data_IF_143171141519
#
_entry.id   IF_143171141519
#
_cell.length_a   1.000
_cell.length_b   1.000
_cell.length_c   1.000
_cell.angle_alpha   90.00
_cell.angle_beta   90.00
_cell.angle_gamma   90.00
#
_symmetry.space_group_name_H-M   'P 1'
#
loop_
_entity.id
_entity.type
_entity.pdbx_description
1 polymer ?
#
# COMPACT_ATOMS: atom_id res chain seq x y z
N UNK A 1 -13.41 19.37 5.02
CA UNK A 1 -14.02 18.36 4.59
C UNK A 1 -13.55 17.11 5.11
N UNK A 2 -14.47 16.15 6.02
CA UNK A 2 -14.04 14.75 6.63
C UNK A 2 -14.15 14.15 5.48
N UNK A 3 -12.49 13.41 5.58
CA UNK A 3 -12.16 12.15 5.01
C UNK A 3 -12.86 10.82 5.12
N UNK A 4 -13.31 10.54 4.59
CA UNK A 4 -14.07 9.22 4.47
C UNK A 4 -13.30 7.99 3.80
N UNK A 5 -12.22 7.61 4.15
CA UNK A 5 -11.05 7.25 3.48
C UNK A 5 -11.91 5.59 3.39
N UNK A 6 -12.22 4.99 4.40
CA UNK A 6 -12.25 3.61 4.94
C UNK A 6 -13.87 3.61 4.34
N UNK A 7 -14.87 4.70 4.15
CA UNK A 7 -16.14 4.13 3.15
C UNK A 7 -15.79 4.11 1.78
N UNK A 8 -14.68 4.91 1.11
CA UNK A 8 -14.89 4.85 -0.28
C UNK A 8 -13.81 3.49 -0.03
N UNK A 9 -13.18 2.75 0.64
CA UNK A 9 -11.94 1.24 0.91
C UNK A 9 -13.34 0.51 0.58
N UNK A 10 -14.21 0.80 1.25
CA UNK A 10 -15.68 -0.40 1.44
C UNK A 10 -16.50 -0.26 0.26
N UNK A 11 -16.13 0.82 -0.89
CA UNK A 11 -17.39 0.71 -1.90
C UNK A 11 -16.37 -0.13 -2.59
N UNK A 12 -14.81 -0.43 -2.76
CA UNK A 12 -14.48 -1.22 -3.73
C UNK A 12 -14.89 -2.60 -3.97
N UNK A 13 -15.26 -3.13 -2.65
CA UNK A 13 -16.23 -4.70 -2.79
C UNK A 13 -14.78 -5.25 -2.88
N UNK A 14 -13.79 -5.38 -2.54
CA UNK A 14 -12.74 -6.23 -2.15
C UNK A 14 -13.06 -7.10 -0.84
N UNK A 15 -11.94 -8.33 -1.32
CA UNK A 15 -12.47 -9.55 0.01
C UNK A 15 -11.95 -8.69 1.02
N UNK A 16 -12.35 -8.76 2.91
CA UNK A 16 -12.14 -8.08 4.10
C UNK A 16 -10.32 -8.76 4.03
N UNK A 17 -10.12 -7.13 4.36
CA UNK A 17 -8.73 -6.76 4.76
C UNK A 17 -8.94 -5.98 6.43
N UNK A 18 -8.84 -6.80 7.67
CA UNK A 18 -9.43 -6.29 8.71
C UNK A 18 -8.03 -5.35 9.43
N UNK A 19 -6.74 -5.86 9.12
CA UNK A 19 -5.60 -5.01 9.38
C UNK A 19 -6.06 -3.49 8.64
N UNK A 20 -6.02 -3.64 7.20
CA UNK A 20 -6.13 -2.42 6.19
C UNK A 20 -7.09 -1.52 6.73
N UNK A 21 -8.22 -1.84 6.92
CA UNK A 21 -9.43 -1.65 7.34
C UNK A 21 -9.25 -0.91 8.69
N UNK A 22 -8.56 -1.16 9.46
CA UNK A 22 -8.27 -0.63 11.05
C UNK A 22 -7.33 0.44 10.77
N UNK A 23 -6.51 0.58 9.84
CA UNK A 23 -5.92 1.32 9.83
C UNK A 23 -6.08 2.24 8.96
N UNK A 24 -7.31 2.20 7.75
CA UNK A 24 -7.73 3.56 7.35
C UNK A 24 -8.58 3.72 8.27
N UNK A 25 -9.32 3.23 9.31
CA UNK A 25 -10.11 4.17 9.73
C UNK A 25 -9.50 4.87 11.38
N UNK A 26 -8.36 4.01 11.60
CA UNK A 26 -7.69 5.48 12.31
C UNK A 26 -6.77 6.56 11.54
N UNK A 27 -6.86 6.36 10.07
CA UNK A 27 -6.24 8.02 9.57
C UNK A 27 -7.59 8.64 9.51
N UNK A 28 -8.62 8.10 9.13
CA UNK A 28 -9.80 9.03 9.08
C UNK A 28 -10.32 9.61 10.74
N UNK A 29 -9.76 9.05 11.38
CA UNK A 29 -9.92 9.64 12.92
C UNK A 29 -9.00 10.54 13.44
N UNK A 30 -7.41 9.97 12.98
CA UNK A 30 -6.40 10.64 13.26
C UNK A 30 -5.89 11.65 12.05
N UNK A 31 -5.45 12.85 12.27
CA UNK A 31 -5.05 13.75 11.03
C UNK A 31 -3.49 13.80 11.24
N UNK A 32 -2.86 13.85 12.13
CA UNK A 32 -1.62 13.55 12.43
C UNK A 32 -0.77 12.28 12.03
N UNK A 33 -1.64 10.46 12.39
CA UNK A 33 -1.52 9.86 11.30
C UNK A 33 -1.81 9.69 10.13
N UNK A 34 -2.72 10.07 9.92
CA UNK A 34 -2.68 10.95 8.31
C UNK A 34 -1.35 11.88 7.81
N UNK A 35 -1.39 12.50 7.97
CA UNK A 35 0.15 13.16 7.69
C UNK A 35 1.16 12.90 7.50
N UNK A 36 1.25 11.98 8.79
CA UNK A 36 2.41 11.03 8.91
C UNK A 36 2.65 10.11 7.98
N UNK A 37 1.49 9.57 7.44
CA UNK A 37 1.64 8.18 6.27
C UNK A 37 2.03 9.05 5.19
N UNK A 38 1.13 10.44 4.60
CA UNK A 38 1.76 10.72 3.48
C UNK A 38 3.06 10.92 3.79
N UNK A 39 3.90 11.92 4.74
CA UNK A 39 5.09 12.00 4.79
C UNK A 39 6.03 10.96 4.40
N UNK A 40 5.50 9.00 4.24
CA UNK A 40 6.26 8.39 4.49
C UNK A 40 5.64 8.12 2.63
N UNK A 41 4.89 8.75 2.05
CA UNK A 41 4.64 8.69 0.30
C UNK A 41 3.56 7.59 0.65
N UNK A 42 2.72 7.89 1.56
CA UNK A 42 1.41 6.75 1.38
C UNK A 42 0.23 7.43 1.77
N UNK A 43 -0.33 8.30 0.83
CA UNK A 43 -1.37 9.12 0.77
C UNK A 43 -2.58 8.16 0.27
N UNK A 44 -3.49 8.19 1.54
CA UNK A 44 -4.81 7.43 1.29
C UNK A 44 -5.68 8.00 -0.30
N UNK A 45 -5.96 6.80 -1.19
CA UNK A 45 -6.52 7.34 -1.82
C UNK A 45 -7.72 5.90 -2.60
N UNK A 46 -8.06 5.99 -1.98
CA UNK A 46 -9.11 4.32 -2.31
C UNK A 46 -10.15 4.45 -4.11
N UNK A 47 -9.46 4.20 -5.01
CA UNK A 47 -10.69 4.02 -6.48
C UNK A 47 -9.64 2.83 -6.94
N UNK A 48 -10.51 2.42 -8.10
CA UNK A 48 -10.15 1.49 -9.02
C UNK A 48 -9.89 1.73 -10.37
N UNK A 49 -8.57 1.02 -10.28
CA UNK A 49 -7.61 1.54 -11.52
C UNK A 49 -8.01 2.35 -12.61
N UNK A 50 -8.81 2.17 -12.80
CA UNK A 50 -8.86 2.52 -14.39
C UNK A 50 -9.91 4.58 -14.07
N UNK A 51 -9.29 4.25 -12.84
CA UNK A 51 -9.39 6.02 -12.46
C UNK A 51 -7.51 6.54 -12.00
N UNK A 52 -6.65 6.25 -13.12
CA UNK A 52 -5.69 6.52 -12.69
C UNK A 52 -4.97 5.97 -14.00
N UNK A 53 -5.75 5.87 -15.12
CA UNK A 53 -5.13 5.61 -16.68
C UNK A 53 -4.66 4.31 -16.62
N UNK A 54 -4.50 3.20 -15.38
CA UNK A 54 -4.24 2.06 -15.31
C UNK A 54 -5.46 1.19 -15.82
N UNK A 55 -5.00 0.63 -16.77
CA UNK A 55 -5.87 -0.63 -17.75
C UNK A 55 -5.05 -2.26 -16.88
N UNK A 56 -5.62 -2.12 -15.40
CA UNK A 56 -4.96 -3.37 -14.75
C UNK A 56 -6.34 -3.61 -13.62
N UNK A 57 -7.50 -4.30 -14.26
CA UNK A 57 -9.11 -4.59 -13.92
C UNK A 57 -9.24 -4.72 -12.08
N UNK A 58 -8.06 -5.75 -12.35
CA UNK A 58 -7.85 -6.35 -11.01
C UNK A 58 -7.38 -5.67 -10.11
N UNK A 59 -6.48 -4.73 -10.08
CA UNK A 59 -5.60 -3.93 -9.50
C UNK A 59 -6.79 -3.16 -9.08
N UNK A 60 -7.03 -2.83 -7.40
CA UNK A 60 -7.45 -1.79 -6.55
C UNK A 60 -7.00 -1.06 -5.71
N UNK A 61 -6.86 0.26 -5.99
CA UNK A 61 -5.73 1.28 -5.28
C UNK A 61 -6.19 1.89 -4.08
N UNK A 62 -5.11 1.75 -3.15
CA UNK A 62 -5.34 2.24 -1.58
C UNK A 62 -4.37 3.34 -1.11
N UNK A 63 -3.37 3.32 -1.87
CA UNK A 63 -2.63 4.64 -1.39
C UNK A 63 -2.15 5.54 -2.85
N UNK A 64 -1.41 6.80 -3.02
CA UNK A 64 -0.58 7.03 -3.78
C UNK A 64 0.40 7.66 -3.17
N UNK A 65 1.94 7.84 -3.91
CA UNK A 65 3.09 7.99 -3.47
C UNK A 65 3.33 9.33 -3.32
N UNK A 66 2.28 10.42 -4.47
CA UNK A 66 2.57 11.70 -4.17
C UNK A 66 3.90 11.80 -5.79
N UNK A 67 4.32 10.70 -6.00
CA UNK A 67 5.06 10.62 -7.20
C UNK A 67 4.10 9.99 -8.72
N UNK A 68 2.74 9.90 -8.25
CA UNK A 68 2.21 9.46 -9.83
C UNK A 68 1.81 7.86 -9.86
N UNK A 69 2.61 7.14 -8.84
CA UNK A 69 2.91 5.46 -8.50
C UNK A 69 2.11 5.47 -7.13
N UNK A 70 1.07 4.13 -7.81
CA UNK A 70 -0.01 3.76 -6.77
C UNK A 70 0.20 2.75 -5.84
N UNK A 71 0.36 2.68 -4.88
CA UNK A 71 -0.16 1.17 -3.88
C UNK A 71 -1.41 0.81 -3.68
N UNK A 72 -1.77 -0.65 -3.91
CA UNK A 72 -2.93 -1.54 -4.11
C UNK A 72 -3.10 -2.67 -3.79
N UNK A 73 -4.21 -3.55 -3.39
CA UNK A 73 -4.65 -4.63 -3.55
C UNK A 73 -5.01 -5.47 -5.24
N UNK A 74 -4.07 -6.62 -5.25
CA UNK A 74 -4.41 -7.03 -6.68
C UNK A 74 -5.71 -8.57 -6.51
N UNK A 75 -6.63 -8.13 -6.82
CA UNK A 75 -7.78 -9.59 -6.49
C UNK A 75 -7.73 -9.97 -7.59
N UNK A 76 -6.89 -11.02 -7.93
CA UNK A 76 -7.39 -12.26 -8.54
C UNK A 76 -7.93 -13.64 -7.94
N UNK A 77 -8.77 -14.49 -8.32
CA UNK A 77 -9.05 -15.82 -7.65
C UNK A 77 -7.83 -16.85 -8.02
N UNK A 78 -7.02 -16.55 -8.53
CA UNK A 78 -6.15 -17.68 -8.81
C UNK A 78 -4.69 -17.29 -7.73
N UNK A 79 -4.84 -16.08 -7.86
CA UNK A 79 -3.61 -15.34 -6.75
C UNK A 79 -4.23 -15.74 -5.46
N UNK A 80 -5.56 -15.53 -4.66
CA UNK A 80 -6.15 -15.41 -3.57
C UNK A 80 -5.92 -16.84 -3.19
N UNK A 81 -6.05 -18.04 -3.84
CA UNK A 81 -6.08 -18.86 -3.38
C UNK A 81 -4.44 -19.33 -3.35
N UNK A 82 -3.24 -18.79 -3.46
CA UNK A 82 -1.82 -19.05 -2.82
C UNK A 82 -1.22 -18.22 -2.55
N UNK A 83 -1.44 -16.67 -3.02
CA UNK A 83 -0.97 -15.52 -2.26
C UNK A 83 -1.77 -14.77 -1.25
N UNK A 84 -2.90 -14.99 -1.45
CA UNK A 84 -3.88 -14.80 -0.40
C UNK A 84 -4.01 -12.89 -1.62
N UNK A 85 -3.95 -12.12 -0.52
CA UNK A 85 -4.37 -10.44 -1.51
C UNK A 85 -3.29 -9.63 -1.07
N UNK A 86 -2.22 -9.58 -2.02
CA UNK A 86 -1.06 -9.47 -2.23
C UNK A 86 -1.44 -7.51 -2.12
N UNK A 87 -0.14 -7.04 -1.78
CA UNK A 87 0.15 -5.54 -2.11
C UNK A 87 1.03 -5.34 -3.69
N UNK A 88 0.53 -4.58 -4.56
CA UNK A 88 1.36 -4.66 -5.74
C UNK A 88 1.10 -2.69 -5.77
N UNK A 89 2.37 -2.35 -6.52
CA UNK A 89 2.77 -0.72 -6.52
C UNK A 89 2.25 -0.94 -8.34
N UNK A 90 1.50 -0.22 -8.94
CA UNK A 90 1.69 0.48 -10.38
C UNK A 90 2.87 1.77 -10.31
N UNK A 91 3.59 1.20 -10.53
CA UNK A 91 4.83 2.03 -11.08
C UNK A 91 4.55 2.90 -12.59
N UNK A 92 3.98 4.47 -12.28
CA UNK A 92 3.90 5.25 -13.44
C UNK A 92 4.85 4.98 -14.60
N UNK A 93 5.74 5.51 -14.36
CA UNK A 93 7.22 5.94 -15.43
C UNK A 93 7.59 4.62 -16.18
N UNK A 94 7.54 3.25 -15.66
CA UNK A 94 7.42 1.64 -16.39
C UNK A 94 5.94 1.32 -17.14
N UNK A 95 4.88 1.92 -16.14
CA UNK A 95 3.64 1.64 -16.50
C UNK A 95 3.20 -0.30 -16.41
N UNK A 96 3.99 -0.29 -15.17
CA UNK A 96 3.85 -1.92 -15.01
C UNK A 96 3.32 -2.11 -13.55
N UNK A 97 2.72 -3.29 -13.45
CA UNK A 97 2.85 -3.76 -11.61
C UNK A 97 3.67 -4.66 -11.26
N UNK A 98 3.94 -4.19 -10.28
CA UNK A 98 4.76 -5.25 -9.40
C UNK A 98 4.58 -5.45 -7.83
N UNK A 99 5.39 -6.90 -7.95
CA UNK A 99 4.90 -7.36 -6.31
C UNK A 99 5.78 -7.00 -5.36
N UNK A 100 5.26 -6.21 -4.43
CA UNK A 100 5.53 -5.56 -2.86
C UNK A 100 5.49 -6.54 -1.98
N UNK A 101 4.57 -7.53 -1.29
CA UNK A 101 4.00 -7.32 -0.34
C UNK A 101 2.89 -8.29 -0.19
N UNK A 102 2.69 -9.74 0.69
CA UNK A 102 1.89 -10.71 0.41
C UNK A 102 0.72 -10.15 1.41
N UNK A 103 1.03 -9.54 2.45
CA UNK A 103 0.01 -8.98 3.23
C UNK A 103 0.83 -7.43 3.98
N UNK A 104 -0.87 -6.93 4.43
CA UNK A 104 -0.62 -5.30 5.10
C UNK A 104 0.56 -5.06 6.46
N UNK A 105 1.12 -6.22 6.88
CA UNK A 105 1.92 -6.02 7.95
C UNK A 105 3.82 -6.20 7.12
N UNK A 106 3.69 -6.73 6.15
CA UNK A 106 4.58 -6.81 5.40
C UNK A 106 4.40 -5.84 4.56
N UNK A 107 3.77 -5.29 3.68
CA UNK A 107 3.68 -3.91 3.05
C UNK A 107 4.25 -2.85 4.06
N UNK A 108 3.71 -2.69 5.39
CA UNK A 108 4.23 -1.12 5.85
C UNK A 108 5.59 -1.49 7.04
N UNK A 109 5.84 -2.94 6.55
CA UNK A 109 7.26 -3.08 7.56
C UNK A 109 8.31 -2.94 6.11
N UNK A 110 8.30 -2.96 5.14
CA UNK A 110 8.38 -2.54 3.83
C UNK A 110 8.87 -1.13 3.51
N UNK A 111 7.89 -0.54 3.38
CA UNK A 111 7.40 0.57 3.22
C UNK A 111 8.87 1.59 3.88
N UNK A 112 7.95 1.20 5.57
CA UNK A 112 8.72 2.19 6.64
C UNK A 112 10.52 1.83 6.60
N UNK A 113 10.92 0.79 6.59
CA UNK A 113 12.02 0.44 6.78
C UNK A 113 13.16 1.06 5.10
N UNK A 114 12.01 0.89 4.23
CA UNK A 114 12.86 1.56 2.61
C UNK A 114 12.68 3.23 3.00
N UNK A 115 11.52 3.79 3.34
CA UNK A 115 11.59 5.60 3.44
C UNK A 115 12.60 6.22 4.56
N UNK A 116 12.61 5.13 5.24
CA UNK A 116 13.32 5.47 6.75
C UNK A 116 15.10 5.35 6.91
N UNK A 117 15.11 4.49 5.85
CA UNK A 117 16.76 4.10 5.37
C UNK A 117 17.92 5.16 5.49
N UNK A 118 17.80 6.22 4.95
CA UNK A 118 18.31 7.34 5.30
C UNK A 118 18.47 8.50 6.39
N UNK A 119 17.34 8.08 7.17
CA UNK A 119 16.77 8.63 7.89
C UNK A 119 16.07 7.71 9.34
N UNK A 120 16.90 7.24 10.03
CA UNK A 120 16.69 5.99 10.84
C UNK A 120 15.90 6.37 11.99
N UNK A 121 16.20 7.66 12.51
CA UNK A 121 15.41 8.83 13.68
C UNK A 121 14.23 9.59 13.06
N UNK A 122 13.51 9.23 12.01
CA UNK A 122 12.55 9.75 11.24
C UNK A 122 11.62 9.83 12.49
N UNK A 123 10.87 10.89 12.90
CA UNK A 123 9.88 10.50 14.08
C UNK A 123 8.31 10.62 13.53
N UNK A 124 8.15 10.32 12.13
CA UNK A 124 6.63 10.01 11.64
C UNK A 124 6.89 8.36 11.63
N UNK A 125 7.81 7.89 11.23
CA UNK A 125 8.33 6.94 10.93
C UNK A 125 7.74 5.79 11.94
N UNK A 126 8.23 6.73 13.19
CA UNK A 126 8.21 6.10 14.37
C UNK A 126 7.05 5.75 15.17
N UNK A 127 6.44 6.95 14.56
CA UNK A 127 4.92 7.83 15.29
C UNK A 127 4.23 6.99 14.17
N UNK A 128 4.22 6.50 12.89
CA UNK A 128 3.40 5.53 12.06
C UNK A 128 3.23 3.95 12.79
N UNK A 129 4.46 3.43 12.77
CA UNK A 129 5.24 2.15 13.39
C UNK A 129 4.43 1.93 14.98
N UNK A 130 4.35 2.87 15.71
CA UNK A 130 3.95 2.66 17.16
C UNK A 130 2.55 2.46 17.03
N UNK A 131 1.78 3.45 16.15
CA UNK A 131 0.42 2.96 15.52
C UNK A 131 -0.32 2.12 15.33
N UNK A 132 0.47 1.77 14.08
CA UNK A 132 0.13 0.42 13.55
C UNK A 132 0.90 -0.89 14.65
N UNK A 133 1.35 -0.58 15.39
CA UNK A 133 1.71 -2.01 16.56
C UNK A 133 0.79 -2.02 17.65
N UNK A 134 -0.19 -0.97 17.67
CA UNK A 134 -0.67 -0.61 18.63
C UNK A 134 -2.23 -1.07 18.25
N UNK A 135 -2.45 -0.66 16.72
CA UNK A 135 -3.62 -1.64 16.40
C UNK A 135 -3.51 -3.29 15.95
N UNK A 136 -2.51 -4.08 16.03
CA UNK A 136 -2.04 -5.07 16.38
C UNK A 136 -0.97 -5.55 15.28
N UNK A 137 -0.91 -5.17 14.50
CA UNK A 137 0.08 -5.69 13.53
C UNK A 137 1.40 -5.99 13.63
N UNK A 138 2.01 -7.25 13.47
CA UNK A 138 3.46 -7.60 13.10
C UNK A 138 4.20 -7.43 12.74
N UNK A 139 4.78 -6.18 13.11
CA UNK A 139 6.08 -5.27 11.51
C UNK A 139 6.98 -6.09 12.12
N UNK A 140 7.45 -6.42 10.80
CA UNK A 140 9.72 -7.24 11.01
C UNK A 140 9.95 -5.83 11.98
N UNK A 141 11.45 -6.33 12.11
CA UNK A 141 12.30 -5.68 12.91
C UNK A 141 13.21 -4.50 12.29
N UNK A 142 13.24 -3.19 12.74
CA UNK A 142 13.82 -2.08 12.28
C UNK A 142 15.15 -2.31 11.66
N UNK A 143 15.43 -1.64 10.34
CA UNK A 143 16.87 -1.41 10.07
C UNK A 143 17.05 -3.13 9.29
N UNK A 144 16.54 -4.19 9.13
CA UNK A 144 16.46 -5.21 8.25
C UNK A 144 16.29 -4.41 7.00
N UNK A 145 17.66 -3.71 6.45
CA UNK A 145 16.48 -3.19 5.27
C UNK A 145 16.61 -4.06 3.82
N UNK A 146 15.63 -3.89 3.16
CA UNK A 146 15.48 -4.55 1.88
C UNK A 146 15.44 -3.25 0.86
N UNK A 147 17.07 -3.10 0.41
CA UNK A 147 16.89 -2.75 -0.55
C UNK A 147 16.46 -2.42 -2.29
N UNK A 148 15.69 -1.99 -2.12
CA UNK A 148 14.51 -1.59 -3.28
C UNK A 148 13.41 -2.39 -3.42
N UNK A 149 13.23 -2.20 -1.99
CA UNK A 149 11.53 -2.75 -1.73
C UNK A 149 10.04 -1.85 -3.01
N UNK A 150 10.72 -0.85 -2.99
CA UNK A 150 10.21 -0.38 -4.46
C UNK A 150 10.18 -0.68 -5.88
N UNK A 151 11.43 -1.42 -5.59
CA UNK A 151 11.85 -2.39 -7.15
C UNK A 151 11.13 -3.55 -7.54
N UNK A 152 10.34 -3.72 -6.32
CA UNK A 152 9.46 -5.02 -6.03
C UNK A 152 10.21 -6.27 -6.80
N UNK A 153 9.22 -7.26 -6.97
CA UNK A 153 9.30 -8.56 -7.86
C UNK A 153 8.87 -8.61 -9.49
N UNK A 154 9.25 -9.03 -9.71
CA UNK A 154 8.31 -9.45 -11.06
C UNK A 154 7.24 -10.43 -10.36
N UNK A 155 6.30 -10.79 -11.21
CA UNK A 155 5.53 -11.99 -10.65
C UNK A 155 4.55 -12.65 -11.60
N UNK A 156 4.85 -13.64 -11.89
CA UNK A 156 4.05 -14.32 -13.32
C UNK A 156 3.05 -14.15 -13.55
N UNK A 157 2.36 -14.11 -12.22
CA UNK A 157 0.47 -13.82 -11.96
C UNK A 157 0.25 -12.18 -12.64
N UNK A 158 1.12 -11.62 -12.27
CA UNK A 158 0.92 -10.14 -12.66
C UNK A 158 0.97 -9.95 -14.45
N UNK A 159 -0.11 -8.92 -14.86
CA UNK A 159 -0.16 -8.80 -16.31
C UNK A 159 1.42 -7.84 -16.84
N UNK A 160 1.66 -8.44 -18.11
CA UNK A 160 3.01 -8.10 -18.33
C UNK A 160 2.45 -6.00 -19.12
N UNK A 161 3.06 -5.45 -18.48
CA UNK A 161 2.83 -3.77 -19.19
C UNK A 161 3.26 -3.46 -20.67
N UNK A 162 2.96 -2.41 -21.25
CA UNK A 162 2.15 -1.25 -20.75
C UNK A 162 1.17 -1.48 -20.03
N UNK A 163 0.40 -0.92 -19.38
CA UNK A 163 -0.66 -0.91 -18.60
C UNK A 163 -2.07 -0.07 -19.48
N UNK A 164 -1.53 1.10 -19.44
CA UNK A 164 -1.69 2.38 -20.50
C UNK A 164 -2.09 1.98 -21.95
N UNK A 165 -2.74 3.03 -22.43
CA UNK A 165 -3.28 2.79 -23.90
C UNK A 165 -2.27 3.86 -24.58
#
# INVERSE_FOLDING_TARGET
>A
MERHQLADYDALGLPPDEDLRRVIARADTDSQFTDDLDQLGFELAPMSADQLDCHAPKFFVVAMDGGGSAYGRYVDPQVARTVGLPWVMWDHEDDALIFLAADTAAFFSGLIDFRCHHKPNDPSARRVRAVLTELGLQLGAPGKSMPGFLAGKPAAWLPAGPLSH
#
